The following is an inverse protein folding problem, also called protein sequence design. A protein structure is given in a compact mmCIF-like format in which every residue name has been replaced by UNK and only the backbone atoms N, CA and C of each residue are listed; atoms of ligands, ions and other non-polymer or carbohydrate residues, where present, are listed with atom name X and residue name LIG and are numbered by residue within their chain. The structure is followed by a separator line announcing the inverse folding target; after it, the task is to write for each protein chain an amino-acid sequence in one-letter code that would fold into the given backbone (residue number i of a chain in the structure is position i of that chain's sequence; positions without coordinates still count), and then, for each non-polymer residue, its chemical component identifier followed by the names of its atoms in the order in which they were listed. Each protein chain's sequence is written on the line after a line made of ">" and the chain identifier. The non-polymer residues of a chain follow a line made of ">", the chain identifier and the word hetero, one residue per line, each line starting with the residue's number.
data_IF_243517846782
#
_entry.id   IF_243517846782
#
_cell.length_a   1.000
_cell.length_b   1.000
_cell.length_c   1.000
_cell.angle_alpha   90.00
_cell.angle_beta   90.00
_cell.angle_gamma   90.00
#
_symmetry.space_group_name_H-M   'P 1'
#
loop_
_entity.id
_entity.type
_entity.pdbx_description
1 polymer ?
#
# COMPACT_ATOMS: atom_id res chain seq x y z
N UNK A 1 15.10 18.91 2.88
CA UNK A 1 13.55 18.89 1.93
C UNK A 1 12.46 19.48 2.89
N UNK A 2 12.04 20.25 2.46
CA UNK A 2 10.69 20.84 3.45
C UNK A 2 9.23 20.72 2.55
N UNK A 3 8.98 19.43 2.61
CA UNK A 3 7.71 19.01 1.78
C UNK A 3 6.53 19.58 2.75
N UNK A 4 5.40 20.32 1.86
CA UNK A 4 4.55 20.19 2.67
C UNK A 4 3.52 19.12 2.53
N UNK A 5 2.46 19.07 3.83
CA UNK A 5 1.68 18.04 3.89
C UNK A 5 0.33 18.53 2.33
N UNK A 6 0.31 17.32 1.95
CA UNK A 6 -0.67 17.32 0.97
C UNK A 6 -0.14 18.03 -0.68
N UNK A 7 1.43 18.07 -0.72
CA UNK A 7 2.14 18.42 -1.34
C UNK A 7 2.17 17.14 -3.05
N UNK A 8 1.62 17.75 -4.06
CA UNK A 8 0.95 16.85 -5.00
C UNK A 8 2.39 17.21 -6.58
N UNK A 9 2.60 16.02 -7.28
CA UNK A 9 3.68 16.51 -8.50
C UNK A 9 2.62 15.39 -9.24
N UNK A 10 3.08 16.12 -10.77
CA UNK A 10 2.05 15.32 -11.19
C UNK A 10 3.38 15.34 -12.82
N UNK A 11 3.30 13.89 -13.04
CA UNK A 11 4.22 13.63 -14.90
C UNK A 11 3.13 12.49 -15.26
N UNK A 12 3.00 13.47 -16.30
CA UNK A 12 2.21 12.71 -17.82
C UNK A 12 3.14 11.76 -18.59
N UNK A 13 2.23 11.01 -19.07
CA UNK A 13 3.06 10.34 -20.20
C UNK A 13 2.11 10.36 -21.59
N UNK A 14 2.69 10.86 -22.63
CA UNK A 14 1.15 10.59 -23.55
C UNK A 14 0.91 9.28 -23.86
N UNK A 15 1.96 8.26 -23.46
CA UNK A 15 1.81 7.06 -24.41
C UNK A 15 2.60 6.80 -25.70
N UNK A 16 2.06 5.55 -25.90
CA UNK A 16 2.47 5.46 -28.25
C UNK A 16 1.43 4.09 -28.46
N UNK A 17 0.38 5.00 -28.93
CA UNK A 17 -0.53 4.60 -29.94
C UNK A 17 -0.32 3.56 -30.58
N UNK A 18 0.63 3.51 -31.61
CA UNK A 18 1.25 2.70 -32.56
C UNK A 18 1.77 1.34 -32.17
N UNK A 19 2.44 1.91 -30.59
CA UNK A 19 2.96 0.37 -30.24
C UNK A 19 1.79 -0.02 -29.05
N UNK A 20 0.39 0.06 -29.00
CA UNK A 20 -0.79 0.04 -27.99
C UNK A 20 -0.56 0.53 -26.81
N UNK A 21 0.22 1.53 -26.14
CA UNK A 21 0.74 2.02 -25.19
C UNK A 21 0.09 3.21 -24.93
N UNK A 22 -1.13 2.80 -23.53
CA UNK A 22 -1.60 3.93 -23.68
C UNK A 22 -1.30 5.30 -22.92
N UNK A 23 -2.12 6.49 -23.04
CA UNK A 23 -1.59 7.61 -22.33
C UNK A 23 -1.77 7.67 -20.60
N UNK A 24 -0.73 7.78 -19.79
CA UNK A 24 -0.88 7.55 -18.27
C UNK A 24 -0.60 9.09 -17.39
N UNK A 25 -0.65 9.46 -16.46
CA UNK A 25 -0.80 10.01 -15.33
C UNK A 25 -0.11 9.73 -14.18
N UNK A 26 1.45 10.07 -13.90
CA UNK A 26 2.06 9.45 -12.54
C UNK A 26 1.71 10.67 -11.21
N UNK A 27 0.98 10.47 -10.57
CA UNK A 27 0.87 11.05 -9.29
C UNK A 27 1.53 10.89 -8.40
N UNK A 28 2.89 11.41 -7.84
CA UNK A 28 3.43 11.84 -6.41
C UNK A 28 2.80 13.01 -5.87
N UNK A 29 2.07 12.21 -4.31
CA UNK A 29 1.69 13.04 -3.23
C UNK A 29 2.65 12.39 -1.86
N UNK A 30 2.54 13.72 -1.62
CA UNK A 30 3.57 13.62 0.21
C UNK A 30 2.31 13.65 1.56
N UNK A 31 2.36 12.53 2.35
CA UNK A 31 1.96 12.67 3.30
C UNK A 31 2.33 12.64 4.99
N UNK A 32 2.55 14.06 5.30
CA UNK A 32 2.82 14.21 6.35
C UNK A 32 2.79 12.55 7.48
N UNK A 33 1.75 12.14 7.80
CA UNK A 33 1.45 11.28 8.76
C UNK A 33 1.79 9.72 8.13
N UNK A 34 2.16 9.72 6.82
CA UNK A 34 2.82 8.57 6.14
C UNK A 34 4.73 8.87 6.36
N UNK A 35 4.88 9.79 6.18
CA UNK A 35 6.21 10.35 6.42
C UNK A 35 6.69 9.99 7.59
N UNK A 36 5.91 10.40 9.05
CA UNK A 36 6.23 10.09 10.25
C UNK A 36 6.11 8.40 10.79
N UNK A 37 4.99 7.96 10.30
CA UNK A 37 5.26 6.18 10.38
C UNK A 37 6.66 5.92 9.51
N UNK A 38 6.98 5.66 8.41
CA UNK A 38 7.87 5.47 7.72
C UNK A 38 9.31 5.76 8.75
N UNK A 39 9.35 6.79 8.43
CA UNK A 39 10.48 7.11 10.00
C UNK A 39 10.80 6.63 10.94
N UNK A 40 9.62 6.27 11.90
CA UNK A 40 9.43 5.00 12.66
C UNK A 40 10.02 3.78 12.57
N UNK A 41 9.57 3.60 11.15
CA UNK A 41 9.37 2.32 10.72
C UNK A 41 10.81 2.15 10.37
N UNK A 42 11.89 3.00 10.07
CA UNK A 42 13.18 3.40 9.32
C UNK A 42 14.06 2.71 10.87
N UNK A 43 13.81 3.85 11.57
CA UNK A 43 14.67 4.45 13.00
C UNK A 43 14.42 2.85 13.73
N UNK A 44 13.44 1.88 13.95
CA UNK A 44 13.39 0.62 14.16
C UNK A 44 14.04 -0.33 13.77
N UNK A 45 13.69 -0.13 11.90
CA UNK A 45 15.40 -1.31 11.39
C UNK A 45 16.54 -1.17 11.61
N UNK A 46 17.05 0.59 11.90
CA UNK A 46 18.33 1.26 12.14
C UNK A 46 18.75 0.04 13.51
N UNK A 47 17.83 0.40 14.41
CA UNK A 47 18.38 -0.24 15.76
C UNK A 47 18.24 -1.80 15.58
N UNK A 48 17.91 -2.50 15.08
CA UNK A 48 17.76 -3.71 14.46
C UNK A 48 19.12 -4.14 13.81
N UNK A 49 19.52 -3.64 13.00
CA UNK A 49 20.65 -3.18 12.08
C UNK A 49 22.05 -3.04 12.72
N UNK A 50 21.45 -2.08 13.55
CA UNK A 50 23.15 -2.05 14.96
C UNK A 50 23.28 -3.43 15.83
N UNK A 51 21.58 -3.92 16.25
CA UNK A 51 22.03 -4.91 17.10
C UNK A 51 22.44 -6.00 16.49
N UNK A 52 22.48 -6.21 15.04
CA UNK A 52 22.72 -7.27 14.59
C UNK A 52 24.06 -7.32 13.86
N UNK A 53 24.89 -5.73 13.78
CA UNK A 53 26.34 -5.35 13.71
C UNK A 53 26.81 -5.76 14.85
N UNK A 54 26.76 -5.52 15.89
CA UNK A 54 26.93 -5.37 17.22
C UNK A 54 27.27 -7.00 17.52
N UNK A 55 26.83 -7.90 17.03
CA UNK A 55 26.52 -9.21 17.13
C UNK A 55 25.56 -9.95 18.17
N UNK A 56 24.41 -8.70 19.14
CA UNK A 56 23.74 -9.19 19.84
C UNK A 56 22.75 -9.85 19.67
N UNK A 57 22.15 -10.10 18.29
CA UNK A 57 21.02 -10.77 18.02
C UNK A 57 21.17 -11.55 16.67
N UNK A 58 21.10 -12.39 16.03
CA UNK A 58 21.61 -13.34 15.51
C UNK A 58 20.99 -12.49 13.91
N UNK A 59 21.44 -13.32 12.48
CA UNK A 59 21.67 -12.30 11.76
C UNK A 59 20.17 -12.86 10.98
N UNK A 60 18.82 -11.82 11.27
CA UNK A 60 17.78 -12.08 10.09
C UNK A 60 18.03 -11.20 9.06
N UNK A 61 17.39 -10.81 7.69
CA UNK A 61 17.12 -10.29 6.63
C UNK A 61 16.84 -8.95 7.23
N UNK A 62 17.77 -8.13 7.18
CA UNK A 62 17.39 -6.72 6.96
C UNK A 62 18.06 -5.82 6.20
N UNK A 63 17.14 -4.70 5.71
CA UNK A 63 17.62 -3.91 4.12
C UNK A 63 18.77 -3.27 4.95
N UNK A 64 19.35 -2.81 5.71
CA UNK A 64 20.12 -1.84 6.08
C UNK A 64 21.09 -2.25 6.86
N UNK A 65 21.42 -3.92 6.73
CA UNK A 65 22.45 -4.77 6.99
C UNK A 65 23.43 -4.57 6.01
N UNK A 66 24.68 -4.60 5.48
CA UNK A 66 25.67 -4.78 4.52
C UNK A 66 26.49 -6.06 4.63
N UNK A 67 26.68 -7.09 4.71
CA UNK A 67 27.29 -8.02 4.81
C UNK A 67 28.45 -8.23 3.68
N UNK A 68 30.00 -7.66 4.62
CA UNK A 68 30.98 -7.65 4.02
C UNK A 68 31.94 -8.94 4.02
N UNK A 69 32.63 -9.36 3.04
CA UNK A 69 33.75 -10.72 3.47
C UNK A 69 33.74 -11.17 4.73
N UNK A 70 33.86 -9.94 5.72
CA UNK A 70 34.45 -10.35 7.25
C UNK A 70 33.81 -9.66 8.04
N UNK A 71 33.32 -8.87 7.73
CA UNK A 71 32.29 -7.23 8.61
C UNK A 71 30.51 -7.16 8.43
N UNK A 72 30.06 -6.88 9.57
CA UNK A 72 28.71 -6.80 9.47
C UNK A 72 28.86 -4.88 9.44
N UNK A 73 28.55 -4.38 8.55
CA UNK A 73 28.25 -2.97 8.50
C UNK A 73 26.78 -2.34 8.07
N UNK A 74 26.58 -1.42 9.37
CA UNK A 74 24.98 -1.06 9.49
C UNK A 74 25.06 0.00 7.85
N UNK A 75 24.29 0.32 7.02
CA UNK A 75 24.15 1.05 5.74
C UNK A 75 23.35 2.17 6.57
N UNK A 76 23.82 3.31 6.60
CA UNK A 76 23.72 4.56 7.12
C UNK A 76 23.16 5.31 5.88
N UNK A 77 23.93 5.82 4.68
CA UNK A 77 23.59 6.25 3.06
C UNK A 77 22.07 5.71 2.69
N UNK A 78 22.15 3.98 3.02
CA UNK A 78 20.73 3.95 2.15
C UNK A 78 19.83 4.37 3.12
N UNK A 79 19.78 4.49 4.77
CA UNK A 79 18.17 5.08 5.21
C UNK A 79 18.76 6.67 5.33
N UNK A 80 19.47 7.34 5.11
CA UNK A 80 19.64 8.76 4.66
C UNK A 80 18.65 8.33 3.55
N UNK A 81 18.92 7.97 2.06
CA UNK A 81 18.17 8.17 0.72
C UNK A 81 16.97 7.39 1.27
N UNK A 82 16.65 6.92 1.92
CA UNK A 82 14.64 6.37 2.74
C UNK A 82 14.11 7.43 3.19
N UNK A 83 14.73 8.41 4.08
CA UNK A 83 14.17 9.44 5.18
C UNK A 83 13.91 10.53 3.93
N UNK A 84 14.81 10.80 2.93
CA UNK A 84 14.66 12.14 2.14
C UNK A 84 12.99 11.44 1.51
N UNK A 85 13.16 10.12 0.90
CA UNK A 85 11.69 9.75 0.31
C UNK A 85 10.51 9.67 1.19
N UNK A 86 10.73 9.66 2.51
CA UNK A 86 9.86 9.43 3.55
C UNK A 86 8.40 10.05 3.56
N UNK A 87 7.34 9.27 3.30
CA UNK A 87 6.29 10.17 2.70
C UNK A 87 5.62 10.26 1.76
N UNK A 88 6.52 10.09 0.52
CA UNK A 88 5.52 9.97 -1.05
C UNK A 88 5.32 8.95 -1.12
N UNK A 89 4.41 9.03 -2.05
CA UNK A 89 3.55 7.58 -2.64
C UNK A 89 3.23 8.04 -4.09
N UNK A 90 3.81 7.31 -5.23
CA UNK A 90 3.35 7.19 -6.56
C UNK A 90 1.96 6.65 -6.52
N UNK A 91 0.69 7.33 -7.45
CA UNK A 91 -0.10 6.50 -8.02
C UNK A 91 0.29 6.87 -9.53
N UNK A 92 0.05 5.67 -10.16
CA UNK A 92 -0.47 5.37 -11.99
C UNK A 92 -1.34 5.09 -12.15
N UNK A 93 -2.30 5.77 -13.14
CA UNK A 93 -3.47 6.23 -13.98
C UNK A 93 -3.50 6.18 -14.95
N UNK A 94 -4.74 5.68 -15.59
CA UNK A 94 -4.68 6.01 -17.32
C UNK A 94 -5.70 7.08 -17.35
N UNK A 95 -6.31 7.95 -16.11
CA UNK A 95 -7.41 8.61 -15.76
C UNK A 95 -6.49 9.88 -15.95
N UNK A 96 -6.36 10.18 -17.34
CA UNK A 96 -5.05 11.61 -17.73
C UNK A 96 -6.11 12.99 -17.51
N UNK A 97 -7.26 13.04 -17.37
CA UNK A 97 -7.59 14.06 -17.13
C UNK A 97 -8.25 14.44 -16.01
N UNK A 98 -8.58 13.60 -15.16
CA UNK A 98 -8.84 13.75 -13.80
C UNK A 98 -8.34 14.68 -12.76
N UNK A 99 -9.26 15.02 -11.90
CA UNK A 99 -8.03 15.70 -10.78
C UNK A 99 -7.19 14.81 -9.96
N UNK A 100 -5.74 15.29 -9.76
CA UNK A 100 -4.91 14.65 -8.81
C UNK A 100 -5.41 14.22 -7.20
N UNK A 101 -5.64 15.02 -7.02
CA UNK A 101 -6.49 14.96 -5.48
C UNK A 101 -7.72 13.63 -5.36
N UNK A 102 -8.69 14.13 -6.50
CA UNK A 102 -9.94 13.20 -6.52
C UNK A 102 -9.09 11.98 -6.96
N UNK A 103 -8.28 11.53 -7.83
CA UNK A 103 -7.31 10.53 -8.39
C UNK A 103 -7.08 9.78 -7.12
N UNK A 104 -6.69 10.44 -5.90
CA UNK A 104 -5.84 9.98 -4.68
C UNK A 104 -6.93 9.81 -3.62
N UNK A 105 -8.08 10.38 -3.74
CA UNK A 105 -9.40 10.37 -3.44
C UNK A 105 -9.91 8.47 -3.15
N UNK A 106 -9.84 8.41 -4.56
CA UNK A 106 -10.26 7.34 -4.86
C UNK A 106 -9.38 5.69 -4.59
N UNK A 107 -8.24 5.97 -5.12
CA UNK A 107 -7.26 5.43 -4.28
C UNK A 107 -7.53 4.90 -2.86
N UNK A 108 -7.70 5.57 -2.01
CA UNK A 108 -7.67 5.97 -0.65
C UNK A 108 -8.98 5.20 -0.35
N UNK A 109 -9.85 5.07 -0.93
CA UNK A 109 -11.13 4.35 -0.73
C UNK A 109 -11.41 3.13 -1.44
N UNK A 110 -10.30 2.49 -1.61
CA UNK A 110 -9.63 1.18 -2.06
C UNK A 110 -9.71 0.01 -0.71
N UNK A 111 -9.38 0.32 0.29
CA UNK A 111 -9.39 -0.09 1.17
C UNK A 111 -10.72 -0.26 2.17
N UNK A 112 -11.85 0.39 1.44
CA UNK A 112 -13.22 -0.04 1.79
C UNK A 112 -13.73 -1.07 1.36
N UNK A 113 -12.50 -1.90 0.20
CA UNK A 113 -12.98 -3.34 -0.46
C UNK A 113 -12.37 -4.05 0.44
N UNK A 114 -11.38 -3.76 0.98
CA UNK A 114 -10.82 -4.49 2.24
C UNK A 114 -11.69 -4.88 3.15
N UNK A 115 -12.33 -4.09 3.54
CA UNK A 115 -13.29 -4.13 4.61
C UNK A 115 -14.34 -4.71 4.44
N UNK A 116 -15.25 -4.60 3.56
CA UNK A 116 -16.47 -5.29 2.34
C UNK A 116 -15.64 -7.10 2.61
N UNK A 117 -14.86 -7.38 2.14
CA UNK A 117 -14.28 -8.65 2.17
C UNK A 117 -14.21 -9.30 3.49
N UNK A 118 -13.59 -8.42 4.73
CA UNK A 118 -13.35 -8.69 5.97
C UNK A 118 -14.89 -9.40 6.31
N UNK A 119 -15.84 -7.96 6.21
CA UNK A 119 -16.67 -8.61 6.93
C UNK A 119 -18.12 -9.98 5.90
N UNK A 120 -17.42 -9.73 4.65
CA UNK A 120 -18.22 -10.92 4.28
C UNK A 120 -17.74 -12.24 4.76
N UNK A 121 -16.12 -12.53 4.86
CA UNK A 121 -15.59 -13.33 5.39
C UNK A 121 -16.06 -13.72 6.98
N UNK A 122 -16.09 -13.16 7.77
CA UNK A 122 -16.14 -13.15 9.44
C UNK A 122 -17.25 -12.98 9.57
N UNK A 123 -18.46 -12.15 9.36
CA UNK A 123 -19.26 -11.47 9.70
C UNK A 123 -20.60 -12.50 9.33
N UNK A 124 -20.45 -12.18 7.49
CA UNK A 124 -21.70 -13.51 6.66
C UNK A 124 -21.26 -14.93 6.26
N UNK A 125 -20.03 -14.70 6.79
CA UNK A 125 -19.27 -15.97 6.81
C UNK A 125 -19.80 -16.35 4.93
N UNK A 126 -19.25 -16.07 4.73
CA UNK A 126 -19.18 -16.11 2.72
C UNK A 126 -18.50 -16.92 2.14
N UNK A 127 -17.72 -17.70 2.98
CA UNK A 127 -16.89 -19.46 2.67
C UNK A 127 -17.95 -20.30 2.77
N UNK A 128 -18.25 -21.16 1.92
CA UNK A 128 -19.24 -22.01 1.93
C UNK A 128 -19.11 -23.14 2.17
N UNK A 129 -18.04 -23.51 3.21
CA UNK A 129 -17.50 -24.88 3.78
C UNK A 129 -18.30 -26.22 4.04
N UNK A 130 -19.52 -26.06 3.99
CA UNK A 130 -20.53 -27.07 4.36
C UNK A 130 -21.47 -27.38 3.18
N UNK A 131 -21.75 -26.48 1.72
CA UNK A 131 -22.56 -26.88 0.81
C UNK A 131 -21.45 -27.44 -0.56
N UNK A 132 -22.06 -28.38 -0.77
CA UNK A 132 -21.50 -29.06 -1.91
C UNK A 132 -22.14 -28.89 -3.48
N UNK A 133 -23.70 -28.85 -3.14
CA UNK A 133 -24.72 -28.49 -4.62
C UNK A 133 -23.99 -27.22 -5.30
N UNK A 134 -23.90 -26.80 -6.43
CA UNK A 134 -23.93 -26.09 -6.73
C UNK A 134 -25.39 -24.65 -6.50
N UNK A 135 -26.10 -25.30 -6.79
CA UNK A 135 -27.64 -24.28 -5.86
C UNK A 135 -27.38 -24.04 -4.93
N UNK A 136 -27.42 -24.62 -3.84
CA UNK A 136 -26.89 -24.00 -2.56
C UNK A 136 -25.65 -22.93 -2.35
N UNK A 137 -24.39 -23.42 -3.10
CA UNK A 137 -23.64 -22.27 -3.06
C UNK A 137 -23.74 -20.87 -3.35
N UNK A 138 -24.43 -21.03 -4.75
CA UNK A 138 -24.79 -19.63 -5.38
C UNK A 138 -26.28 -19.06 -4.54
N UNK A 139 -26.96 -20.14 -3.62
CA UNK A 139 -27.67 -19.32 -2.88
C UNK A 139 -27.27 -18.55 -1.65
N UNK A 140 -26.61 -19.07 -1.36
CA UNK A 140 -25.49 -18.71 -0.25
C UNK A 140 -24.67 -17.73 -0.55
N UNK A 141 -23.88 -17.37 -1.74
CA UNK A 141 -23.43 -16.39 -1.93
C UNK A 141 -24.33 -15.07 -2.26
N UNK A 142 -25.07 -15.29 -3.27
CA UNK A 142 -26.71 -14.31 -3.55
C UNK A 142 -27.02 -13.63 -2.02
N UNK A 143 -26.99 -14.58 -1.53
CA UNK A 143 -27.53 -13.74 0.29
C UNK A 143 -26.31 -12.98 1.03
N UNK A 144 -25.58 -13.82 0.91
CA UNK A 144 -24.01 -12.39 1.49
C UNK A 144 -23.97 -11.34 0.89
N UNK A 145 -24.05 -11.29 -0.92
CA UNK A 145 -23.64 -10.48 -1.64
C UNK A 145 -24.88 -8.76 -1.20
N UNK A 146 -26.23 -9.73 -1.49
CA UNK A 146 -26.99 -9.10 -0.73
C UNK A 146 -27.20 -8.31 0.72
N UNK A 147 -26.47 -8.70 1.79
CA UNK A 147 -26.30 -8.46 2.86
C UNK A 147 -25.75 -7.25 2.98
N UNK A 148 -24.49 -7.66 2.23
CA UNK A 148 -23.44 -6.61 2.33
C UNK A 148 -24.11 -5.13 1.77
N UNK A 149 -24.83 -5.56 0.66
CA UNK A 149 -24.70 -4.18 -0.21
C UNK A 149 -25.94 -3.56 0.92
N UNK A 150 -26.87 -4.16 1.29
CA UNK A 150 -27.98 -3.64 2.64
C UNK A 150 -26.94 -3.03 3.63
N UNK A 151 -26.13 -3.56 4.29
CA UNK A 151 -25.47 -3.24 5.33
C UNK A 151 -24.10 -2.03 5.16
N UNK A 152 -23.57 -2.07 4.05
CA UNK A 152 -22.82 -1.34 3.36
C UNK A 152 -23.51 0.43 3.29
N UNK A 153 -24.77 0.09 2.93
CA UNK A 153 -25.62 1.26 2.33
C UNK A 153 -25.80 2.14 3.81
N UNK A 154 -26.34 1.41 4.87
CA UNK A 154 -26.61 2.10 6.11
C UNK A 154 -25.70 2.45 7.01
N UNK A 155 -24.90 3.53 6.06
CA UNK A 155 -24.11 4.08 7.40
C UNK A 155 -23.53 5.51 6.07
N UNK A 156 -24.42 5.93 5.63
CA UNK A 156 -24.06 7.17 4.88
C UNK A 156 -24.59 8.91 5.67
#
# INVERSE_FOLDING_TARGET
>A
MDYVHDQVWVARDPGNPEKGIRPSKTIHHYSADRARRTIKGIDESLRKARDIAAGKTPVKRNRYVTMGKTTKQVNLELASQHRELAGIKAYVTSRVDDDPMEIIGHYRRLFQIERSFRMAKSDLRARPIFHTLKDSIDAHLTVVMSALAVGAGWRR
#
